data_IF_162548031300
#
_entry.id   IF_162548031300
#
_cell.length_a   1.000
_cell.length_b   1.000
_cell.length_c   1.000
_cell.angle_alpha   90.00
_cell.angle_beta   90.00
_cell.angle_gamma   90.00
#
_symmetry.space_group_name_H-M   'P 1'
#
loop_
_entity.id
_entity.type
_entity.pdbx_description
1 polymer ?
#
# COMPACT_ATOMS: atom_id res chain seq x y z
N UNK A 1 -17.76 -0.80 19.27
CA UNK A 1 -17.15 0.64 18.98
C UNK A 1 -16.78 1.24 17.56
N UNK A 2 -16.74 2.13 17.43
CA UNK A 2 -16.99 2.85 15.88
C UNK A 2 -15.60 3.21 15.38
N UNK A 3 -15.37 2.15 14.12
CA UNK A 3 -14.08 2.99 13.91
C UNK A 3 -13.48 3.80 12.50
N UNK A 4 -12.90 4.65 12.84
CA UNK A 4 -12.41 5.68 11.97
C UNK A 4 -11.16 5.46 11.27
N UNK A 5 -11.24 5.28 10.02
CA UNK A 5 -10.30 5.23 9.58
C UNK A 5 -9.80 6.85 8.13
N UNK A 6 -8.85 7.44 8.68
CA UNK A 6 -8.14 8.60 7.98
C UNK A 6 -7.47 8.07 6.92
N UNK A 7 -7.54 8.31 5.72
CA UNK A 7 -7.28 8.08 4.58
C UNK A 7 -6.92 8.78 3.47
N UNK A 8 -5.73 8.92 2.64
CA UNK A 8 -5.86 10.04 1.26
C UNK A 8 -5.98 8.70 0.11
N UNK A 9 -6.94 8.62 -0.75
CA UNK A 9 -7.24 7.48 -1.34
C UNK A 9 -5.49 7.18 -2.91
N UNK A 10 -5.39 8.18 -3.04
CA UNK A 10 -3.81 8.58 -3.62
C UNK A 10 -2.79 7.70 -3.14
N UNK A 11 -2.92 7.86 -1.87
CA UNK A 11 -1.63 7.08 -0.70
C UNK A 11 -1.74 5.57 -0.78
N UNK A 12 -0.66 4.56 -1.15
CA UNK A 12 -0.61 3.48 -1.35
C UNK A 12 -0.99 2.67 -0.01
N UNK A 13 -0.19 3.37 1.01
CA UNK A 13 -0.64 2.42 2.19
C UNK A 13 -1.82 2.89 2.66
N UNK A 14 -2.41 3.51 2.13
CA UNK A 14 -3.78 4.05 3.05
C UNK A 14 -5.08 3.17 2.18
N UNK A 15 -4.74 3.05 0.85
CA UNK A 15 -5.53 1.94 -0.34
C UNK A 15 -5.55 0.72 0.36
N UNK A 16 -4.40 0.62 0.22
CA UNK A 16 -4.13 -1.03 0.87
C UNK A 16 -5.38 -1.24 1.88
N UNK A 17 -5.13 -0.43 3.12
CA UNK A 17 -6.21 -0.54 4.58
C UNK A 17 -7.66 -0.45 4.14
N UNK A 18 -7.87 0.11 3.21
CA UNK A 18 -9.53 0.24 3.00
C UNK A 18 -9.84 -0.63 2.06
N UNK A 19 -8.89 -1.27 1.46
CA UNK A 19 -9.27 -2.59 0.73
C UNK A 19 -9.45 -3.60 1.74
N UNK A 20 -8.20 -3.50 2.42
CA UNK A 20 -8.21 -4.66 3.69
C UNK A 20 -9.36 -4.94 4.61
N UNK A 21 -9.90 -3.60 4.80
CA UNK A 21 -11.29 -3.22 5.64
C UNK A 21 -12.49 -3.68 4.78
N UNK A 22 -12.70 -3.19 4.18
CA UNK A 22 -13.94 -3.78 2.61
C UNK A 22 -13.97 -5.13 2.63
N UNK A 23 -12.42 -5.98 2.05
CA UNK A 23 -12.43 -6.88 1.77
C UNK A 23 -12.38 -8.24 2.81
N UNK A 24 -12.81 -7.91 4.02
CA UNK A 24 -13.09 -8.22 5.08
C UNK A 24 -14.21 -8.28 5.85
N UNK A 25 -15.11 -7.35 5.38
CA UNK A 25 -16.69 -6.66 5.43
C UNK A 25 -16.64 -5.75 7.31
N UNK A 26 -15.16 -5.31 7.51
CA UNK A 26 -15.12 -4.48 8.68
C UNK A 26 -15.62 -3.12 8.46
N UNK A 27 -16.96 -2.61 9.35
CA UNK A 27 -17.26 -1.71 9.30
C UNK A 27 -16.89 -0.21 9.63
N UNK A 28 -15.97 0.75 8.67
CA UNK A 28 -15.40 1.93 9.49
C UNK A 28 -15.95 3.08 8.89
N UNK A 29 -16.03 4.56 9.57
CA UNK A 29 -15.90 6.09 8.61
C UNK A 29 -14.83 5.99 8.35
N UNK A 30 -15.02 6.40 6.48
CA UNK A 30 -13.68 6.91 5.51
C UNK A 30 -13.40 7.82 6.03
N UNK A 31 -12.47 9.02 7.02
CA UNK A 31 -12.23 10.24 7.08
C UNK A 31 -11.12 10.79 5.94
N UNK A 32 -11.56 11.36 4.75
CA UNK A 32 -10.57 12.03 3.88
C UNK A 32 -9.70 12.55 4.39
N UNK A 33 -8.50 12.13 4.05
CA UNK A 33 -7.48 13.42 4.24
C UNK A 33 -6.50 13.59 3.08
N UNK A 34 -6.96 14.97 2.60
CA UNK A 34 -6.11 15.13 1.42
C UNK A 34 -4.82 15.95 1.23
N UNK A 35 -3.55 15.16 1.10
CA UNK A 35 -2.18 15.31 1.10
C UNK A 35 -1.66 16.33 -0.08
N UNK A 36 -2.46 16.84 -0.91
CA UNK A 36 -2.46 18.31 -1.67
C UNK A 36 -2.88 19.05 -1.33
N UNK A 37 -3.76 18.97 -0.19
CA UNK A 37 -4.35 20.34 0.73
C UNK A 37 -3.32 20.33 1.72
N UNK A 38 -2.07 19.59 1.82
CA UNK A 38 -1.69 19.77 3.57
C UNK A 38 -2.65 19.69 4.64
N UNK A 39 -3.61 18.56 4.54
CA UNK A 39 -4.59 18.33 5.69
C UNK A 39 -3.76 17.73 6.85
N UNK A 40 -2.76 17.10 6.46
CA UNK A 40 -1.96 15.58 7.31
C UNK A 40 -1.40 16.63 8.12
N UNK A 41 -1.21 17.75 7.80
CA UNK A 41 -0.13 18.86 8.74
C UNK A 41 -0.76 19.86 9.70
N UNK A 42 -2.30 19.53 9.24
CA UNK A 42 -3.24 20.66 10.30
C UNK A 42 -2.87 20.69 11.55
N UNK A 43 -2.92 21.24 12.76
CA UNK A 43 -3.09 20.91 14.16
C UNK A 43 -4.14 19.78 14.58
N UNK A 44 -5.27 19.45 14.27
CA UNK A 44 -6.62 19.13 14.02
C UNK A 44 -6.03 17.43 14.05
N UNK A 45 -5.63 17.45 12.61
CA UNK A 45 -4.95 15.91 11.99
C UNK A 45 -3.97 15.33 13.46
N UNK A 46 -2.50 16.20 13.50
CA UNK A 46 -1.94 15.89 14.39
C UNK A 46 -1.83 15.44 15.94
N UNK A 47 -3.31 15.60 16.54
CA UNK A 47 -4.31 14.77 17.42
C UNK A 47 -4.12 13.75 17.05
N UNK A 48 -4.77 13.32 15.85
CA UNK A 48 -4.87 11.69 15.61
C UNK A 48 -3.20 11.02 15.55
N UNK A 49 -2.66 11.83 14.53
CA UNK A 49 -1.32 11.21 14.33
C UNK A 49 -0.45 12.37 14.29
N UNK A 50 0.69 11.89 15.49
CA UNK A 50 1.48 13.33 15.83
C UNK A 50 2.93 13.51 14.36
N UNK A 51 2.90 12.13 13.46
CA UNK A 51 3.84 11.62 12.85
C UNK A 51 3.17 12.50 11.51
N UNK A 52 1.73 13.04 11.32
CA UNK A 52 1.44 13.63 10.01
C UNK A 52 1.56 12.77 8.87
N UNK A 53 0.89 11.84 8.72
CA UNK A 53 1.10 11.00 7.84
C UNK A 53 -0.21 10.12 7.83
N UNK A 54 -0.33 9.55 6.44
CA UNK A 54 -1.66 8.85 6.34
C UNK A 54 -1.02 7.10 6.01
N UNK A 55 -2.25 6.04 6.21
CA UNK A 55 -3.22 6.13 7.24
C UNK A 55 -2.94 6.09 8.57
N UNK A 56 -4.25 6.68 9.46
CA UNK A 56 -4.20 6.42 10.96
C UNK A 56 -5.46 6.00 10.84
N UNK A 57 -5.53 5.15 11.94
CA UNK A 57 -7.30 4.86 12.79
C UNK A 57 -7.42 5.37 14.39
N UNK A 58 -8.82 5.23 14.11
CA UNK A 58 -9.36 5.87 15.81
C UNK A 58 -10.17 4.95 15.89
N UNK A 59 -10.36 3.73 16.68
CA UNK A 59 -11.19 2.79 17.51
C UNK A 59 -11.75 2.76 18.93
N UNK A 60 -12.70 3.52 19.22
CA UNK A 60 -13.12 4.22 20.22
C UNK A 60 -12.20 5.41 20.37
N UNK A 61 -11.46 5.19 21.91
CA UNK A 61 -10.05 5.79 22.38
C UNK A 61 -8.76 5.45 21.72
N UNK A 62 -8.57 4.06 21.27
CA UNK A 62 -7.90 3.93 20.51
C UNK A 62 -7.06 4.78 19.65
N UNK A 63 -5.71 5.34 19.56
CA UNK A 63 -5.43 5.72 17.85
C UNK A 63 -4.32 4.67 17.34
N UNK A 64 -4.38 4.36 16.00
CA UNK A 64 -2.43 3.54 15.32
C UNK A 64 -2.45 4.46 14.27
N UNK A 65 -1.37 4.15 14.11
CA UNK A 65 -0.91 4.89 12.86
C UNK A 65 0.49 3.88 12.32
N UNK A 66 0.66 4.01 11.16
CA UNK A 66 1.43 2.98 10.49
C UNK A 66 0.81 1.66 10.11
N UNK A 67 0.51 1.57 8.39
CA UNK A 67 -0.06 0.80 7.75
C UNK A 67 0.10 -0.81 8.19
N UNK A 68 1.43 -1.43 8.37
CA UNK A 68 1.45 -2.66 8.74
C UNK A 68 1.17 -2.38 10.11
N UNK A 69 0.91 -1.73 11.02
CA UNK A 69 0.77 -2.09 12.43
C UNK A 69 -0.88 -2.42 12.40
N UNK A 70 -1.61 -1.23 11.59
CA UNK A 70 -3.00 -1.16 11.43
C UNK A 70 -3.49 -2.57 10.87
N UNK A 71 -3.10 -3.30 10.11
CA UNK A 71 -3.35 -4.10 9.36
C UNK A 71 -3.06 -5.83 10.52
N UNK A 72 -2.05 -5.16 11.38
CA UNK A 72 -1.94 -5.95 12.18
C UNK A 72 -2.77 -6.24 13.24
N UNK A 73 -2.99 -5.16 13.89
CA UNK A 73 -3.96 -4.38 14.71
C UNK A 73 -5.95 -5.31 14.21
N UNK A 74 -6.03 -4.81 13.10
CA UNK A 74 -7.66 -4.92 12.54
C UNK A 74 -7.93 -6.47 12.09
N UNK A 75 -6.67 -7.34 11.40
CA UNK A 75 -7.05 -8.49 11.60
C UNK A 75 -6.76 -9.52 12.97
N UNK A 76 -5.91 -8.89 14.00
CA UNK A 76 -5.83 -9.81 15.06
C UNK A 76 -7.49 -9.35 16.32
N UNK A 77 -8.11 -7.74 15.78
CA UNK A 77 -9.00 -7.40 16.75
C UNK A 77 -10.65 -7.47 16.04
N UNK A 78 -10.34 -8.36 14.59
CA UNK A 78 -11.79 -8.49 14.20
C UNK A 78 -11.98 -9.92 13.73
N UNK A 79 -12.77 -10.84 14.60
CA UNK A 79 -13.06 -11.89 14.11
C UNK A 79 -13.61 -12.80 12.97
N UNK A 80 -13.81 -11.54 12.28
CA UNK A 80 -14.41 -12.03 10.91
C UNK A 80 -13.02 -12.04 10.13
N UNK A 81 -12.02 -11.59 10.40
CA UNK A 81 -11.28 -11.65 9.00
C UNK A 81 -10.44 -13.15 9.23
N UNK A 82 -10.12 -13.68 8.13
CA UNK A 82 -9.84 -15.01 7.38
C UNK A 82 -8.41 -15.39 7.63
N UNK A 83 -7.75 -16.27 8.66
CA UNK A 83 -6.72 -16.33 8.83
C UNK A 83 -5.73 -16.53 8.11
N UNK A 84 -5.48 -16.59 6.85
CA UNK A 84 -4.53 -16.49 5.75
C UNK A 84 -4.53 -14.92 5.79
N UNK A 85 -4.93 -13.72 6.16
CA UNK A 85 -4.84 -12.38 6.35
C UNK A 85 -3.33 -12.06 7.03
N UNK A 86 -3.14 -12.83 8.36
CA UNK A 86 -2.60 -12.96 9.27
C UNK A 86 -2.49 -14.05 10.33
N UNK A 87 -1.87 -14.91 9.46
CA UNK A 87 -1.92 -16.42 10.55
C UNK A 87 -1.63 -16.76 11.78
N UNK A 88 -2.51 -17.40 12.59
CA UNK A 88 -2.19 -17.69 13.76
C UNK A 88 -0.65 -18.79 13.82
N UNK A 89 -0.57 -19.44 12.90
CA UNK A 89 0.97 -19.95 13.12
C UNK A 89 2.27 -18.60 13.21
N UNK A 90 3.28 -19.22 13.88
CA UNK A 90 4.14 -17.86 14.63
C UNK A 90 4.89 -17.73 13.02
N UNK A 91 5.48 -19.30 12.70
CA UNK A 91 6.73 -19.17 11.35
C UNK A 91 6.04 -18.55 10.06
N UNK A 92 4.56 -18.39 9.80
CA UNK A 92 4.62 -18.08 8.59
C UNK A 92 3.92 -16.49 8.60
N UNK A 93 3.42 -16.18 10.04
CA UNK A 93 3.37 -14.47 10.25
C UNK A 93 4.91 -13.75 10.70
N UNK A 94 6.27 -14.75 11.05
CA UNK A 94 7.37 -14.36 11.13
C UNK A 94 7.84 -14.00 9.77
N UNK A 95 7.41 -14.55 8.75
CA UNK A 95 7.48 -14.63 7.05
C UNK A 95 7.08 -13.29 6.72
N UNK A 96 5.71 -13.34 6.86
CA UNK A 96 5.10 -11.99 6.42
C UNK A 96 5.90 -10.65 7.09
N UNK A 97 5.99 -10.81 8.67
CA UNK A 97 6.87 -9.35 8.97
C UNK A 97 8.35 -9.24 8.72
N UNK A 98 8.59 -10.22 8.13
CA UNK A 98 9.88 -9.96 7.34
C UNK A 98 9.77 -9.46 6.03
N UNK A 99 9.06 -9.34 4.67
CA UNK A 99 8.21 -8.75 4.44
C UNK A 99 7.95 -7.37 4.66
N UNK A 100 7.44 -7.37 5.30
CA UNK A 100 6.61 -6.15 5.70
C UNK A 100 7.57 -4.89 5.96
N UNK A 101 8.48 -5.76 7.18
CA UNK A 101 10.02 -4.67 7.31
C UNK A 101 10.70 -4.36 6.27
N UNK A 102 11.10 -5.12 5.30
CA UNK A 102 11.73 -5.07 3.98
C UNK A 102 11.14 -4.14 3.15
N UNK A 103 9.61 -4.39 3.30
CA UNK A 103 8.80 -2.92 2.43
C UNK A 103 9.19 -1.83 2.79
N UNK A 104 9.63 -1.00 3.67
CA UNK A 104 9.63 0.30 4.00
C UNK A 104 11.04 0.44 3.55
N UNK A 105 12.27 0.06 3.58
CA UNK A 105 13.84 0.39 3.68
C UNK A 105 14.00 -0.08 2.18
N UNK A 106 13.13 -0.74 1.41
CA UNK A 106 12.94 -1.30 0.34
C UNK A 106 11.82 -0.90 -1.04
N UNK A 107 11.64 -1.97 -0.78
CA UNK A 107 10.48 -1.06 -2.00
C UNK A 107 9.63 0.45 -2.14
N UNK A 108 8.91 0.66 -0.66
CA UNK A 108 8.64 2.24 -0.80
C UNK A 108 9.68 2.79 -0.37
N UNK A 109 10.86 2.85 -0.03
CA UNK A 109 11.78 4.16 -0.52
C UNK A 109 12.23 3.84 -2.31
N UNK A 110 12.04 3.40 -2.89
CA UNK A 110 12.52 3.37 -4.82
C UNK A 110 10.83 3.95 -4.67
N UNK A 111 10.00 3.05 -4.85
CA UNK A 111 8.41 3.79 -5.35
C UNK A 111 8.28 4.95 -4.59
N UNK A 112 8.46 6.00 -3.68
CA UNK A 112 8.37 7.18 -3.28
C UNK A 112 9.81 7.71 -4.28
N UNK A 113 10.92 7.74 -3.96
CA UNK A 113 12.10 7.87 -4.58
C UNK A 113 11.71 8.54 -6.03
N UNK A 114 11.26 7.74 -7.02
CA UNK A 114 10.98 7.50 -7.82
C UNK A 114 9.93 8.53 -8.40
N UNK A 115 8.51 8.11 -7.84
CA UNK A 115 7.41 8.67 -8.35
C UNK A 115 7.42 10.45 -7.51
N UNK A 116 8.04 10.83 -6.32
CA UNK A 116 8.37 12.25 -5.66
C UNK A 116 9.06 13.11 -6.88
N UNK A 117 9.88 12.47 -6.97
CA UNK A 117 10.82 12.94 -8.13
C UNK A 117 10.57 13.15 -9.28
N UNK A 118 9.34 12.43 -9.71
CA UNK A 118 8.76 12.51 -11.68
C UNK A 118 7.77 13.27 -11.72
N UNK A 119 7.02 13.41 -10.57
CA UNK A 119 5.80 13.70 -10.56
C UNK A 119 5.47 14.31 -9.49
N UNK A 120 5.47 13.98 -8.79
CA UNK A 120 4.40 14.06 -7.50
C UNK A 120 5.14 15.66 -6.67
N UNK A 121 6.03 15.53 -6.81
CA UNK A 121 6.85 17.23 -6.23
C UNK A 121 6.24 18.58 -7.20
N UNK A 122 5.76 18.45 -8.02
CA UNK A 122 5.10 19.43 -8.87
C UNK A 122 3.60 19.66 -8.06
N UNK A 123 2.82 18.50 -7.82
CA UNK A 123 1.56 19.21 -6.61
C UNK A 123 1.97 20.02 -5.71
N UNK A 124 3.30 19.91 -5.12
CA UNK A 124 3.57 20.47 -4.13
C UNK A 124 4.42 21.64 -4.17
N UNK A 125 4.48 22.22 -5.62
CA UNK A 125 5.15 23.20 -5.97
C UNK A 125 6.45 23.47 -5.46
N UNK A 126 7.08 21.87 -5.63
CA UNK A 126 8.55 21.48 -5.90
C UNK A 126 8.95 21.30 -7.19
N UNK A 127 10.17 21.85 -7.44
CA UNK A 127 10.85 21.38 -8.58
C UNK A 127 11.59 20.00 -8.26
N UNK A 128 11.32 18.99 -9.79
CA UNK A 128 11.84 17.74 -10.03
C UNK A 128 13.21 17.53 -9.82
N UNK A 129 13.57 16.36 -9.16
CA UNK A 129 14.93 15.95 -8.94
C UNK A 129 15.64 14.98 -9.98
N UNK A 130 15.60 14.83 -10.82
CA UNK A 130 16.23 13.59 -11.72
C UNK A 130 17.01 12.72 -11.29
N UNK A 131 17.75 13.44 -10.19
CA UNK A 131 19.15 12.24 -9.97
C UNK A 131 18.44 11.58 -8.78
N UNK A 132 17.90 12.19 -7.85
CA UNK A 132 17.17 11.33 -6.84
C UNK A 132 15.69 10.46 -7.31
N UNK A 133 15.34 10.49 -8.60
CA UNK A 133 14.72 9.75 -9.65
C UNK A 133 14.94 8.82 -10.21
N UNK A 134 16.25 9.06 -10.65
CA UNK A 134 17.55 7.80 -11.03
C UNK A 134 17.67 7.05 -9.82
N UNK A 135 17.89 7.18 -8.64
CA UNK A 135 18.44 6.35 -7.71
C UNK A 135 16.98 5.72 -6.92
N UNK A 136 16.28 6.53 -6.69
CA UNK A 136 14.93 5.96 -6.49
C UNK A 136 14.22 4.71 -7.37
N UNK A 137 14.25 4.77 -8.63
CA UNK A 137 14.09 4.02 -10.00
C UNK A 137 15.10 2.67 -9.44
N UNK A 138 16.73 2.74 -9.67
CA UNK A 138 17.14 1.95 -9.29
C UNK A 138 16.97 1.03 -8.29
N UNK A 139 16.57 1.17 -6.95
CA UNK A 139 16.34 0.67 -5.79
C UNK A 139 14.66 0.01 -6.23
N UNK A 140 13.87 1.12 -6.99
CA UNK A 140 12.68 -0.08 -7.44
C UNK A 140 12.50 -1.15 -7.90
N UNK A 141 13.83 -0.67 -8.87
CA UNK A 141 14.09 -2.02 -10.08
C UNK A 141 14.50 -3.70 -9.07
N UNK A 142 15.32 -2.89 -8.49
CA UNK A 142 16.21 -3.66 -7.54
C UNK A 142 15.03 -4.67 -6.43
N UNK A 143 14.06 -3.99 -6.09
CA UNK A 143 13.00 -4.47 -5.63
C UNK A 143 11.86 -5.55 -6.10
N UNK A 144 11.76 -5.10 -7.47
CA UNK A 144 11.20 -5.77 -8.25
C UNK A 144 11.49 -7.19 -8.73
N UNK A 145 13.00 -6.97 -8.87
CA UNK A 145 13.61 -8.07 -8.46
C UNK A 145 13.89 -9.26 -7.80
N UNK A 146 14.00 -8.55 -6.41
CA UNK A 146 13.96 -9.83 -4.78
C UNK A 146 12.80 -9.90 -4.72
N UNK A 147 11.39 -9.18 -4.94
CA UNK A 147 10.14 -9.73 -5.02
C UNK A 147 10.23 -11.46 -5.84
N UNK A 148 10.13 -10.82 -7.27
CA UNK A 148 10.19 -11.91 -8.05
C UNK A 148 11.08 -13.12 -8.03
N UNK A 149 12.17 -13.40 -7.58
CA UNK A 149 13.16 -14.22 -7.17
C UNK A 149 13.14 -14.83 -5.79
N UNK A 150 13.02 -14.48 -4.74
CA UNK A 150 12.69 -14.75 -3.60
C UNK A 150 11.36 -14.64 -2.91
N UNK A 151 10.42 -13.51 -3.06
CA UNK A 151 9.46 -13.70 -2.40
C UNK A 151 8.25 -13.91 -3.01
N UNK A 152 8.00 -14.16 -4.40
CA UNK A 152 7.24 -15.08 -5.38
C UNK A 152 7.79 -16.67 -5.81
N UNK A 153 8.81 -16.85 -4.81
CA UNK A 153 9.03 -18.34 -5.35
C UNK A 153 8.25 -19.40 -4.46
N UNK A 154 8.09 -20.54 -5.26
CA UNK A 154 7.33 -21.22 -5.20
C UNK A 154 6.23 -21.93 -5.94
N UNK A 155 4.70 -22.63 -5.74
CA UNK A 155 3.63 -23.11 -6.29
C UNK A 155 2.56 -21.98 -5.96
N UNK A 156 2.62 -21.33 -5.19
CA UNK A 156 1.58 -20.35 -4.89
C UNK A 156 1.63 -19.03 -5.76
N UNK A 157 0.55 -18.32 -6.28
CA UNK A 157 0.15 -17.24 -6.73
C UNK A 157 0.62 -15.70 -5.81
N UNK A 158 -0.02 -16.09 -4.36
CA UNK A 158 0.86 -15.37 -3.64
C UNK A 158 2.36 -15.44 -3.20
N UNK A 159 3.17 -14.09 -2.51
CA UNK A 159 3.74 -14.25 -1.54
C UNK A 159 4.13 -15.53 -0.89
N UNK A 160 5.54 -15.89 -0.89
CA UNK A 160 5.88 -16.67 -0.34
C UNK A 160 5.02 -17.96 -0.15
N UNK A 161 5.17 -18.14 -1.47
CA UNK A 161 4.48 -19.44 -1.98
C UNK A 161 2.87 -19.72 -1.21
N UNK A 162 2.38 -18.74 -1.09
CA UNK A 162 0.62 -19.02 -0.44
C UNK A 162 -0.20 -19.28 -1.39
N UNK A 163 -1.20 -19.81 -1.34
CA UNK A 163 -2.41 -19.90 -2.16
C UNK A 163 -3.46 -18.94 -1.49
N UNK A 164 -3.42 -18.29 -0.82
CA UNK A 164 -4.00 -17.54 -0.61
C UNK A 164 -3.28 -15.79 0.19
N UNK A 165 -3.81 -14.97 -0.71
CA UNK A 165 -3.08 -13.26 0.03
C UNK A 165 -2.95 -13.54 1.34
N UNK A 166 -1.80 -12.58 1.85
CA UNK A 166 -1.43 -11.95 2.98
C UNK A 166 -1.64 -10.56 3.27
N UNK A 167 -1.61 -10.05 4.40
CA UNK A 167 -1.20 -8.49 4.64
C UNK A 167 -0.47 -8.00 3.65
N UNK A 168 1.01 -8.75 3.80
CA UNK A 168 2.06 -7.86 2.74
C UNK A 168 1.80 -8.40 0.78
N UNK A 169 0.85 -9.21 0.62
CA UNK A 169 0.39 -9.08 -0.92
C UNK A 169 -0.31 -7.94 -0.86
N UNK A 170 -0.81 -7.40 -0.38
CA UNK A 170 -1.57 -6.25 -0.06
C UNK A 170 -1.45 -4.94 -0.36
N UNK A 171 -0.18 -5.16 0.81
CA UNK A 171 1.09 -3.72 1.23
C UNK A 171 1.70 -3.47 -0.04
N UNK A 172 2.23 -4.73 -0.40
CA UNK A 172 3.06 -4.32 -1.94
C UNK A 172 2.68 -4.67 -2.93
N UNK A 173 1.62 -4.65 -3.09
CA UNK A 173 0.33 -4.45 -4.38
C UNK A 173 0.27 -3.01 -4.53
N UNK A 174 -0.67 -2.36 -3.53
CA UNK A 174 -1.04 -1.24 -3.67
C UNK A 174 0.28 -0.03 -3.69
N UNK A 175 1.51 -0.60 -3.41
CA UNK A 175 2.80 0.28 -3.65
C UNK A 175 3.48 0.28 -4.95
N UNK A 176 3.37 -1.03 -5.65
CA UNK A 176 3.76 -1.20 -6.89
C UNK A 176 2.88 -0.50 -7.98
N UNK A 177 1.77 -1.04 -7.86
CA UNK A 177 0.40 0.32 -8.88
C UNK A 177 0.40 1.45 -8.62
N UNK A 178 1.27 2.06 -7.91
CA UNK A 178 1.65 3.75 -8.28
C UNK A 178 2.39 3.70 -9.68
N UNK A 179 3.00 2.77 -9.96
CA UNK A 179 3.61 2.75 -11.46
C UNK A 179 2.19 3.11 -12.68
N UNK A 180 1.01 2.58 -12.34
CA UNK A 180 -0.29 3.53 -13.27
C UNK A 180 0.10 4.73 -13.82
N UNK A 181 0.57 5.79 -12.55
CA UNK A 181 0.40 7.19 -12.76
C UNK A 181 1.78 7.18 -13.30
N UNK A 182 2.78 6.59 -13.52
CA UNK A 182 3.72 7.01 -14.37
C UNK A 182 3.85 6.70 -16.03
N UNK A 183 4.32 7.78 -16.88
CA UNK A 183 4.60 7.35 -18.39
C UNK A 183 4.42 5.86 -18.62
N UNK A 184 3.33 5.31 -20.11
CA UNK A 184 3.21 4.18 -20.02
C UNK A 184 4.83 3.45 -20.33
N UNK A 185 5.63 4.32 -21.03
CA UNK A 185 6.93 3.99 -21.71
C UNK A 185 8.06 3.50 -20.40
N UNK A 186 7.73 4.40 -18.95
CA UNK A 186 8.23 3.99 -17.91
C UNK A 186 7.89 2.62 -17.05
N UNK A 187 6.50 2.71 -16.94
CA UNK A 187 5.58 1.95 -16.58
C UNK A 187 6.44 0.22 -17.11
N UNK A 188 6.11 0.13 -18.00
CA UNK A 188 7.21 -0.95 -19.22
C UNK A 188 7.94 -1.19 -18.92
N UNK A 189 9.21 -0.05 -18.80
CA UNK A 189 10.55 -0.32 -18.73
C UNK A 189 10.66 -0.83 -17.60
N UNK A 190 9.95 -0.47 -16.60
CA UNK A 190 10.06 -0.63 -14.80
C UNK A 190 9.76 -1.56 -14.31
N UNK A 191 8.47 -2.18 -14.66
CA UNK A 191 7.82 -3.31 -14.47
C UNK A 191 7.51 -4.39 -15.93
N UNK A 192 7.26 -4.30 -16.78
CA UNK A 192 6.20 -5.13 -18.12
C UNK A 192 7.59 -6.11 -18.70
N UNK A 193 9.20 -6.19 -17.81
CA UNK A 193 9.92 -7.40 -17.80
C UNK A 193 9.51 -8.80 -16.58
N UNK A 194 9.02 -8.36 -15.89
CA UNK A 194 8.66 -9.21 -14.50
C UNK A 194 7.26 -9.54 -14.36
N UNK A 195 6.89 -10.86 -15.70
CA UNK A 195 5.56 -11.65 -15.85
C UNK A 195 5.06 -12.08 -14.62
N UNK A 196 5.96 -12.60 -13.85
CA UNK A 196 5.70 -13.36 -12.27
C UNK A 196 4.79 -12.55 -11.36
N UNK A 197 5.57 -10.78 -11.36
CA UNK A 197 4.53 -9.41 -10.91
C UNK A 197 3.65 -9.15 -11.56
N UNK A 198 3.15 -9.42 -12.66
CA UNK A 198 2.47 -8.73 -13.34
C UNK A 198 0.60 -9.77 -12.81
N UNK A 199 1.30 -11.16 -13.04
CA UNK A 199 0.48 -12.26 -12.61
C UNK A 199 0.22 -12.05 -11.37
N UNK A 200 0.94 -11.73 -10.33
CA UNK A 200 0.52 -11.65 -8.88
C UNK A 200 -0.36 -10.49 -8.36
N UNK A 201 -0.21 -9.48 -9.44
CA UNK A 201 -0.66 -8.36 -8.75
C UNK A 201 -2.25 -8.54 -9.39
N UNK A 202 -2.31 -9.15 -10.82
CA UNK A 202 -3.95 -9.04 -10.83
C UNK A 202 -4.62 -10.46 -10.23
N UNK A 203 -3.82 -11.36 -9.82
CA UNK A 203 -3.99 -12.29 -8.33
C UNK A 203 -4.89 -11.92 -7.43
N UNK A 204 -4.03 -10.71 -7.27
CA UNK A 204 -4.48 -9.94 -5.59
C UNK A 204 -5.76 -9.55 -5.73
N UNK A 205 -5.78 -8.45 -6.86
CA UNK A 205 -6.86 -7.93 -7.69
C UNK A 205 -8.04 -8.95 -7.60
N UNK A 206 -7.67 -10.11 -7.86
CA UNK A 206 -9.06 -10.64 -8.08
C UNK A 206 -9.29 -11.28 -6.66
N UNK A 207 -8.51 -11.66 -6.02
CA UNK A 207 -8.89 -11.80 -4.34
C UNK A 207 -9.16 -10.94 -3.69
N UNK A 208 -9.21 -9.70 -4.03
CA UNK A 208 -9.99 -8.65 -3.12
C UNK A 208 -11.26 -8.31 -3.48
N UNK A 209 -11.82 -8.44 -4.87
CA UNK A 209 -12.17 -7.72 -5.88
C UNK A 209 -13.98 -8.32 -5.06
N UNK A 210 -14.68 -6.97 -5.47
CA UNK A 210 -14.61 -5.57 -6.43
C UNK A 210 -13.80 -4.72 -5.48
N UNK A 211 -13.41 -4.65 -4.43
CA UNK A 211 -12.85 -3.63 -3.85
C UNK A 211 -11.16 -2.83 -4.06
N UNK A 212 -10.94 -3.82 -4.82
CA UNK A 212 -9.49 -3.20 -5.30
C UNK A 212 -9.95 -2.06 -6.74
N UNK A 213 -10.77 -1.89 -7.57
CA UNK A 213 -11.11 -1.44 -8.32
C UNK A 213 -11.48 -0.29 -7.54
N UNK A 214 -12.68 -0.12 -6.81
CA UNK A 214 -13.07 0.39 -6.27
C UNK A 214 -12.50 1.63 -5.66
N UNK A 215 -10.78 1.31 -5.08
CA UNK A 215 -9.75 2.01 -4.70
C UNK A 215 -8.84 2.00 -5.52
N UNK A 216 -8.90 1.71 -7.17
CA UNK A 216 -8.02 2.40 -7.59
C UNK A 216 -7.49 3.39 -7.99
N UNK A 217 -6.25 3.91 -8.40
CA UNK A 217 -5.71 5.54 -8.37
C UNK A 217 -6.41 5.72 -9.83
N UNK A 218 -6.64 5.14 -11.09
CA UNK A 218 -7.36 5.50 -11.77
C UNK A 218 -9.08 6.10 -11.43
N UNK A 219 -9.66 5.63 -9.91
CA UNK A 219 -10.65 6.05 -9.55
C UNK A 219 -10.74 6.89 -8.76
N UNK A 220 -9.74 7.19 -8.09
CA UNK A 220 -9.19 7.80 -7.05
C UNK A 220 -8.71 9.55 -7.90
N UNK A 221 -8.19 9.26 -8.72
CA UNK A 221 -7.98 10.97 -10.04
C UNK A 221 -9.06 11.10 -10.26
N UNK A 222 -10.06 10.57 -11.03
CA UNK A 222 -11.31 10.80 -11.20
C UNK A 222 -12.14 11.74 -10.51
N UNK A 223 -12.18 11.11 -9.30
CA UNK A 223 -13.45 11.97 -8.47
C UNK A 223 -12.80 13.07 -7.94
N UNK A 224 -11.71 13.34 -8.21
CA UNK A 224 -10.64 14.85 -7.77
C UNK A 224 -10.78 15.74 -8.64
N UNK A 225 -11.36 15.81 -10.29
CA UNK A 225 -11.27 16.58 -11.19
C UNK A 225 -13.04 16.46 -11.62
N UNK A 226 -13.83 16.05 -10.79
CA UNK A 226 -15.31 16.52 -10.81
C UNK A 226 -15.70 17.19 -9.72
#
# INVERSE_FOLDING_TARGET
MELKLYADRLSPPSRAVLIFCKANGIEFEEVSIELGKLQHRSPEYAEINPMKQVPAIVHGDFKLSESHAIFIYLASAFSGVADHWYPADVHKRAKIHSVLDWHHSNLRRGSVGYHFNTSIALAFGLPLDPKAAAEGEKLLSASLATIESLWLEGDGPFLLGNSQPSIADLALVCEIIQLEVADEKDRDRIIGKHERILKWIEDTKNATAPYFDEFSLRHAVGQREA
#
